data_IF_685457548589
#
_entry.id   IF_685457548589
#
_cell.length_a   1.000
_cell.length_b   1.000
_cell.length_c   1.000
_cell.angle_alpha   90.00
_cell.angle_beta   90.00
_cell.angle_gamma   90.00
#
_symmetry.space_group_name_H-M   'P 1'
#
loop_
_entity.id
_entity.type
_entity.pdbx_description
1 polymer ?
#
# COMPACT_ATOMS: atom_id res chain seq x y z
N UNK A 1 -24.94 9.09 127.38
CA UNK A 1 -25.63 9.27 127.37
C UNK A 1 -26.27 9.66 125.94
N UNK A 2 -27.10 9.33 125.45
CA UNK A 2 -28.48 9.70 124.38
C UNK A 2 -27.93 9.62 123.06
N UNK A 3 -28.90 8.79 121.84
CA UNK A 3 -29.87 8.69 121.31
C UNK A 3 -29.71 9.38 119.54
N UNK A 4 -29.78 9.01 118.88
CA UNK A 4 -30.99 9.29 117.81
C UNK A 4 -29.94 8.63 116.38
N UNK A 5 -30.62 7.77 116.13
CA UNK A 5 -32.02 7.20 115.34
C UNK A 5 -32.08 8.29 113.83
N UNK A 6 -31.78 7.49 113.07
CA UNK A 6 -32.51 7.33 111.98
C UNK A 6 -31.46 6.87 110.48
N UNK A 7 -33.01 5.47 109.86
CA UNK A 7 -33.87 5.12 109.35
C UNK A 7 -33.28 6.54 108.28
N UNK A 8 -32.89 5.78 107.24
CA UNK A 8 -32.91 6.49 105.46
C UNK A 8 -33.07 5.01 104.66
N UNK A 9 -34.13 4.97 103.86
CA UNK A 9 -33.90 3.70 103.05
C UNK A 9 -32.87 3.96 102.14
N UNK A 10 -32.49 2.42 102.07
CA UNK A 10 -31.47 1.95 101.14
C UNK A 10 -32.78 2.18 99.63
N UNK A 11 -32.64 3.15 98.93
CA UNK A 11 -32.64 3.10 97.84
C UNK A 11 -31.41 2.59 97.15
N UNK A 12 -31.18 1.17 96.64
CA UNK A 12 -30.45 0.40 96.47
C UNK A 12 -31.19 0.99 95.05
N UNK A 13 -30.41 1.14 94.34
CA UNK A 13 -30.52 1.61 92.38
C UNK A 13 -30.30 0.18 92.21
N UNK A 14 -31.50 -0.87 92.08
CA UNK A 14 -31.75 -1.51 91.24
C UNK A 14 -31.77 -1.10 89.77
N UNK A 15 -30.82 -1.27 88.98
CA UNK A 15 -30.35 -1.00 87.60
C UNK A 15 -31.33 -1.87 87.19
N UNK A 16 -32.70 -1.45 86.54
CA UNK A 16 -33.42 -2.37 85.80
C UNK A 16 -32.72 -3.63 84.80
N UNK A 17 -32.86 -4.46 84.33
CA UNK A 17 -32.11 -5.02 83.01
C UNK A 17 -32.56 -4.25 82.06
N UNK A 18 -34.29 -3.65 82.04
CA UNK A 18 -34.20 -2.48 80.94
C UNK A 18 -33.16 -1.38 80.45
N UNK A 19 -33.19 -0.89 81.39
CA UNK A 19 -31.71 0.29 81.39
C UNK A 19 -30.62 -0.10 81.17
N UNK A 20 -29.94 -1.21 81.47
CA UNK A 20 -28.82 -1.51 80.79
C UNK A 20 -29.05 -1.97 79.83
N UNK A 21 -30.53 -2.44 79.15
CA UNK A 21 -29.88 -3.00 77.09
C UNK A 21 -30.23 -1.73 77.12
N UNK A 22 -30.66 -0.19 77.42
CA UNK A 22 -30.89 0.56 76.68
C UNK A 22 -29.31 1.21 76.75
N UNK A 23 -28.47 1.62 78.36
CA UNK A 23 -27.63 1.92 77.89
C UNK A 23 -26.62 0.78 76.73
N UNK A 24 -26.70 -0.31 76.99
CA UNK A 24 -25.89 -1.31 75.65
C UNK A 24 -26.52 -0.60 74.12
N UNK A 25 -27.70 -0.40 73.84
CA UNK A 25 -28.37 -0.18 72.92
C UNK A 25 -27.82 1.75 72.38
N UNK A 26 -27.87 2.11 73.32
CA UNK A 26 -27.05 3.60 73.20
C UNK A 26 -25.74 3.30 72.79
N UNK A 27 -24.71 2.83 73.33
CA UNK A 27 -23.14 2.20 73.37
C UNK A 27 -23.26 1.70 71.69
N UNK A 28 -24.02 1.02 71.37
CA UNK A 28 -23.88 0.46 70.08
C UNK A 28 -24.35 1.25 68.97
N UNK A 29 -25.20 2.09 69.35
CA UNK A 29 -25.79 2.99 68.37
C UNK A 29 -24.56 3.90 68.39
N UNK A 30 -23.82 4.43 69.20
CA UNK A 30 -22.46 5.81 68.67
C UNK A 30 -21.27 4.97 68.29
N UNK A 31 -21.11 3.40 68.44
CA UNK A 31 -19.94 2.94 68.08
C UNK A 31 -20.69 2.74 66.52
N UNK A 32 -22.01 2.26 66.31
CA UNK A 32 -22.58 2.41 65.32
C UNK A 32 -22.15 3.80 64.15
N UNK A 33 -22.23 4.84 65.02
CA UNK A 33 -22.88 6.27 64.32
C UNK A 33 -21.48 6.56 64.12
N UNK A 34 -20.17 6.04 64.61
CA UNK A 34 -18.72 6.54 64.74
C UNK A 34 -18.27 5.90 63.59
N UNK A 35 -18.93 4.40 63.15
CA UNK A 35 -18.30 3.42 61.79
C UNK A 35 -18.74 4.07 60.81
N UNK A 36 -20.31 4.69 60.90
CA UNK A 36 -20.62 5.65 60.09
C UNK A 36 -20.03 6.83 59.10
N UNK A 37 -19.92 7.49 59.98
CA UNK A 37 -18.78 8.72 59.95
C UNK A 37 -17.30 8.33 59.06
N UNK A 38 -16.99 7.37 60.11
CA UNK A 38 -15.95 7.15 59.51
C UNK A 38 -15.43 6.00 57.77
N UNK A 39 -16.49 5.44 57.69
CA UNK A 39 -17.14 5.47 56.67
C UNK A 39 -17.19 6.21 55.57
N UNK A 40 -17.95 7.11 55.80
CA UNK A 40 -18.33 8.69 55.03
C UNK A 40 -17.08 9.55 54.41
N UNK A 41 -16.08 9.70 55.69
CA UNK A 41 -14.71 10.36 55.58
C UNK A 41 -14.23 9.07 54.50
N UNK A 42 -13.96 8.18 54.60
CA UNK A 42 -13.24 7.15 53.57
C UNK A 42 -13.82 7.14 52.28
N UNK A 43 -15.26 7.04 52.23
CA UNK A 43 -16.19 7.33 50.66
C UNK A 43 -15.16 8.66 50.62
N UNK A 44 -15.38 9.73 50.71
CA UNK A 44 -15.26 11.57 50.42
C UNK A 44 -13.75 11.18 50.01
N UNK A 45 -12.94 10.74 50.51
CA UNK A 45 -11.52 10.81 50.77
C UNK A 45 -11.06 9.77 49.09
N UNK A 46 -11.94 8.91 48.89
CA UNK A 46 -12.11 8.18 47.84
C UNK A 46 -12.29 8.44 46.39
N UNK A 47 -13.61 9.38 46.54
CA UNK A 47 -14.34 10.28 45.49
C UNK A 47 -13.67 11.57 45.13
N UNK A 48 -12.75 12.21 45.78
CA UNK A 48 -12.11 13.16 45.84
C UNK A 48 -10.45 12.61 45.07
N UNK A 49 -10.14 11.48 45.54
CA UNK A 49 -8.89 10.79 44.81
C UNK A 49 -9.45 10.69 43.33
N UNK A 50 -10.32 9.71 43.01
CA UNK A 50 -10.87 9.78 41.93
C UNK A 50 -11.30 10.47 41.05
N UNK A 51 -12.10 11.52 41.38
CA UNK A 51 -11.99 12.70 40.38
C UNK A 51 -10.97 13.64 39.79
N UNK A 52 -9.86 13.55 40.90
CA UNK A 52 -8.68 14.08 40.67
C UNK A 52 -7.92 13.17 39.49
N UNK A 53 -7.47 12.05 39.93
CA UNK A 53 -7.00 11.32 38.42
C UNK A 53 -7.66 11.45 37.57
N UNK A 54 -8.96 11.02 37.66
CA UNK A 54 -10.15 11.18 36.34
C UNK A 54 -10.35 12.73 35.43
N UNK A 55 -10.27 13.49 36.41
CA UNK A 55 -10.28 14.65 35.73
C UNK A 55 -8.62 14.74 34.66
N UNK A 56 -7.40 14.20 35.72
CA UNK A 56 -5.99 14.32 34.50
C UNK A 56 -6.21 13.48 33.46
N UNK A 57 -6.75 12.19 33.16
CA UNK A 57 -6.88 11.77 32.36
C UNK A 57 -7.80 12.43 31.22
N UNK A 58 -9.34 13.01 31.64
CA UNK A 58 -9.90 13.58 30.37
C UNK A 58 -9.24 14.70 29.93
N UNK A 59 -8.24 15.32 30.69
CA UNK A 59 -7.22 16.32 29.98
C UNK A 59 -6.31 15.82 29.13
N UNK A 60 -5.97 15.05 29.53
CA UNK A 60 -4.65 14.07 28.16
C UNK A 60 -5.29 13.51 27.10
N UNK A 61 -6.81 12.90 27.12
CA UNK A 61 -7.52 12.68 26.68
C UNK A 61 -7.75 13.91 25.21
N UNK A 62 -7.86 14.99 25.69
CA UNK A 62 -8.14 16.34 25.01
C UNK A 62 -6.74 17.02 24.53
N UNK A 63 -5.51 16.32 25.07
CA UNK A 63 -4.66 17.09 24.76
C UNK A 63 -4.30 16.17 23.78
N UNK A 64 -4.25 14.69 23.78
CA UNK A 64 -3.95 13.88 22.75
C UNK A 64 -5.08 13.84 21.43
N UNK A 65 -6.19 14.54 21.51
CA UNK A 65 -7.34 14.38 20.43
C UNK A 65 -6.55 15.93 19.77
N UNK A 66 -6.30 17.14 20.21
CA UNK A 66 -5.51 18.33 19.66
C UNK A 66 -4.47 17.95 18.96
N UNK A 67 -3.59 16.97 19.68
CA UNK A 67 -2.00 16.62 18.67
C UNK A 67 -2.25 15.48 17.39
N UNK A 68 -3.64 14.73 17.65
CA UNK A 68 -4.30 14.22 16.63
C UNK A 68 -4.45 14.78 15.20
N UNK A 69 -5.34 16.10 15.92
CA UNK A 69 -5.97 16.97 15.01
C UNK A 69 -5.11 17.45 14.06
N UNK A 70 -3.82 18.26 14.67
CA UNK A 70 -2.85 18.73 14.34
C UNK A 70 -1.76 17.92 13.61
N UNK A 71 -1.81 17.36 13.84
CA UNK A 71 -0.79 15.59 13.09
C UNK A 71 -1.73 15.66 11.82
N UNK A 72 -2.65 15.53 11.77
CA UNK A 72 -3.89 14.86 10.21
C UNK A 72 -4.08 16.22 9.62
N UNK A 73 -3.48 17.96 10.08
CA UNK A 73 -3.84 18.84 9.17
C UNK A 73 -2.89 18.88 8.33
N UNK A 74 -1.87 18.48 9.32
CA UNK A 74 -0.16 18.65 8.71
C UNK A 74 -0.13 17.59 7.73
N UNK A 75 -0.24 16.30 8.12
CA UNK A 75 -0.26 14.70 7.32
C UNK A 75 -1.32 15.01 6.08
N UNK A 76 -2.09 15.84 6.06
CA UNK A 76 -2.97 16.21 4.64
C UNK A 76 -1.75 16.82 4.07
N UNK A 77 -1.28 18.17 4.59
CA UNK A 77 -0.58 19.01 3.35
C UNK A 77 0.35 18.41 2.85
N UNK A 78 1.21 17.21 3.59
CA UNK A 78 2.47 16.89 3.19
C UNK A 78 2.06 15.65 2.35
N UNK A 79 0.91 14.91 2.58
CA UNK A 79 -0.07 13.88 1.63
C UNK A 79 -0.55 14.84 0.27
N UNK A 80 -1.51 16.03 0.44
CA UNK A 80 -1.54 16.23 -1.44
C UNK A 80 -0.14 17.16 -1.74
N UNK A 81 0.46 17.52 -1.23
CA UNK A 81 1.97 17.75 -2.42
C UNK A 81 2.51 16.64 -3.16
N UNK A 82 2.48 15.55 -2.40
CA UNK A 82 3.36 14.20 -3.06
C UNK A 82 2.31 13.48 -4.20
N UNK A 83 0.95 13.89 -3.91
CA UNK A 83 -0.06 12.88 -5.13
C UNK A 83 -0.38 13.82 -6.56
N UNK A 84 -0.17 15.03 -6.37
CA UNK A 84 -0.18 15.87 -7.55
C UNK A 84 0.89 15.78 -8.22
N UNK A 85 2.04 15.93 -7.58
CA UNK A 85 3.40 15.60 -8.20
C UNK A 85 3.86 14.50 -8.67
N UNK A 86 2.85 13.36 -7.80
CA UNK A 86 3.38 12.04 -8.57
C UNK A 86 2.30 11.57 -9.48
N UNK A 87 0.99 11.86 -9.56
CA UNK A 87 0.22 11.86 -10.83
C UNK A 87 0.66 12.39 -11.95
N UNK A 88 1.35 13.76 -11.97
CA UNK A 88 1.96 14.60 -13.11
C UNK A 88 2.94 13.83 -13.51
N UNK A 89 4.05 13.71 -12.96
CA UNK A 89 5.32 12.28 -13.08
C UNK A 89 4.80 11.64 -13.58
N UNK A 90 3.61 10.47 -13.10
CA UNK A 90 3.16 9.11 -13.93
C UNK A 90 2.55 9.77 -15.28
N UNK A 91 1.93 11.08 -15.56
CA UNK A 91 1.16 11.24 -16.46
C UNK A 91 2.09 11.33 -17.72
N UNK A 92 3.60 12.19 -17.01
CA UNK A 92 4.49 12.27 -18.28
C UNK A 92 5.40 11.05 -18.09
N UNK A 93 5.58 10.53 -17.68
CA UNK A 93 5.79 9.06 -17.70
C UNK A 93 5.83 8.59 -19.00
N UNK A 94 4.45 8.22 -18.72
CA UNK A 94 3.00 7.60 -19.60
C UNK A 94 3.47 8.11 -20.84
N UNK A 95 3.27 9.67 -21.23
CA UNK A 95 3.49 10.46 -22.55
C UNK A 95 5.00 10.38 -22.76
N UNK A 96 5.89 10.44 -22.09
CA UNK A 96 7.52 9.94 -22.30
C UNK A 96 7.10 8.54 -23.16
N UNK A 97 6.72 7.32 -22.91
CA UNK A 97 6.86 5.98 -22.85
C UNK A 97 5.90 6.06 -24.20
N UNK A 98 4.75 6.48 -24.13
CA UNK A 98 3.98 6.74 -25.46
C UNK A 98 4.61 7.40 -26.83
N UNK A 99 5.04 8.56 -26.12
CA UNK A 99 6.49 8.99 -27.28
C UNK A 99 7.33 8.27 -27.92
N UNK A 100 8.05 7.26 -26.91
CA UNK A 100 8.96 6.77 -26.85
C UNK A 100 8.97 4.91 -28.10
N UNK A 101 7.64 4.97 -27.45
CA UNK A 101 6.85 3.71 -28.45
C UNK A 101 7.08 4.10 -29.52
N UNK A 102 6.06 5.34 -30.03
CA UNK A 102 5.65 5.57 -31.23
C UNK A 102 7.47 5.81 -32.02
N UNK A 103 8.18 6.46 -31.30
CA UNK A 103 9.65 6.81 -32.52
C UNK A 103 10.22 5.77 -32.34
N UNK A 104 9.82 4.29 -31.51
CA UNK A 104 10.82 3.05 -31.85
C UNK A 104 10.04 2.25 -32.81
N UNK A 105 8.61 2.39 -32.91
CA UNK A 105 8.08 1.73 -34.16
C UNK A 105 8.63 2.09 -35.72
N UNK A 106 8.87 3.80 -35.28
CA UNK A 106 9.34 4.81 -36.75
C UNK A 106 10.83 4.53 -36.57
N UNK A 107 12.12 4.09 -35.97
CA UNK A 107 13.49 4.28 -35.98
C UNK A 107 13.84 2.44 -36.41
N UNK A 108 12.93 1.76 -36.20
CA UNK A 108 13.06 0.37 -36.50
C UNK A 108 13.22 -0.15 -37.63
N UNK A 109 12.82 0.40 -38.86
CA UNK A 109 12.57 0.05 -40.24
C UNK A 109 13.63 0.04 -40.72
N UNK A 110 14.15 -1.19 -41.44
CA UNK A 110 14.78 -0.89 -42.33
C UNK A 110 14.98 -0.87 -44.15
N UNK A 111 15.45 -0.26 -44.70
CA UNK A 111 14.98 0.09 -46.19
C UNK A 111 15.89 -1.29 -47.20
N UNK A 112 15.42 -2.25 -47.73
CA UNK A 112 16.50 -3.26 -48.24
C UNK A 112 16.39 -3.12 -49.36
N UNK A 113 17.13 -3.24 -50.47
CA UNK A 113 17.58 -3.27 -51.97
C UNK A 113 17.33 -4.31 -52.19
N UNK A 114 16.07 -4.99 -52.69
CA UNK A 114 15.93 -6.01 -53.33
C UNK A 114 16.29 -6.34 -54.49
N UNK A 115 17.58 -7.05 -55.61
CA UNK A 115 17.25 -7.13 -57.37
C UNK A 115 16.71 -8.28 -57.29
N UNK A 116 15.53 -7.76 -57.71
CA UNK A 116 14.63 -9.24 -58.71
C UNK A 116 15.86 -10.33 -59.82
N UNK A 117 15.14 -11.16 -60.02
CA UNK A 117 15.01 -12.13 -61.27
C UNK A 117 15.00 -11.79 -62.27
N UNK A 118 14.29 -10.39 -62.82
CA UNK A 118 14.06 -9.91 -63.58
C UNK A 118 14.74 -8.40 -63.85
N UNK A 119 16.05 -8.32 -63.35
CA UNK A 119 16.68 -7.40 -62.67
C UNK A 119 16.65 -5.91 -62.61
N UNK A 120 15.02 -6.38 -61.96
CA UNK A 120 14.38 -4.74 -61.33
C UNK A 120 15.19 -5.00 -59.68
N UNK A 121 15.49 -3.65 -59.67
CA UNK A 121 15.73 -3.58 -58.03
C UNK A 121 14.60 -2.30 -57.20
N UNK A 122 14.05 -3.44 -56.39
CA UNK A 122 12.87 -2.71 -55.20
C UNK A 122 13.33 -2.56 -54.20
N UNK A 123 12.57 -1.37 -53.59
CA UNK A 123 12.78 -0.99 -52.57
C UNK A 123 11.67 -1.59 -51.31
N UNK A 124 12.29 -2.23 -50.24
CA UNK A 124 11.51 -3.26 -49.50
C UNK A 124 11.53 -2.61 -47.80
N UNK A 125 10.93 -2.00 -47.53
CA UNK A 125 10.78 -1.44 -46.05
C UNK A 125 10.23 -3.05 -44.68
N UNK A 126 11.15 -3.25 -44.28
CA UNK A 126 11.15 -4.52 -42.75
C UNK A 126 11.88 -3.84 -41.92
N UNK A 127 11.07 -4.34 -40.38
CA UNK A 127 11.48 -3.99 -39.18
C UNK A 127 12.77 -4.90 -38.56
N UNK A 128 13.71 -4.31 -38.27
CA UNK A 128 14.77 -4.72 -37.66
C UNK A 128 14.89 -6.14 -37.24
N UNK A 129 13.96 -6.35 -36.61
CA UNK A 129 13.33 -7.66 -35.39
C UNK A 129 12.69 -8.10 -36.50
N UNK A 130 12.49 -8.58 -37.49
CA UNK A 130 11.65 -9.67 -38.23
C UNK A 130 12.68 -10.60 -38.81
N UNK A 131 11.78 -11.66 -38.75
CA UNK A 131 12.55 -12.99 -39.08
C UNK A 131 13.12 -12.72 -40.27
N UNK A 132 13.92 -14.11 -41.22
CA UNK A 132 14.08 -14.34 -42.25
C UNK A 132 12.85 -14.62 -43.31
N UNK A 133 12.00 -15.81 -42.56
CA UNK A 133 10.86 -16.18 -43.18
C UNK A 133 9.43 -14.35 -43.54
N UNK A 134 9.75 -14.04 -42.83
CA UNK A 134 9.20 -12.89 -42.89
C UNK A 134 9.22 -11.90 -44.66
N UNK A 135 10.78 -11.79 -44.20
CA UNK A 135 11.51 -10.95 -45.81
C UNK A 135 11.47 -12.29 -46.36
N UNK A 136 11.17 -13.66 -46.73
CA UNK A 136 11.15 -14.11 -48.01
C UNK A 136 9.64 -14.29 -48.37
N UNK A 137 8.45 -13.81 -47.51
CA UNK A 137 7.43 -14.08 -47.55
C UNK A 137 7.08 -12.85 -47.98
N UNK A 138 7.40 -11.38 -47.85
CA UNK A 138 7.43 -10.26 -48.73
C UNK A 138 8.12 -10.33 -50.32
N UNK A 139 9.53 -10.60 -50.51
CA UNK A 139 9.97 -10.71 -51.61
C UNK A 139 9.01 -11.42 -52.52
N UNK A 140 9.00 -12.70 -52.31
CA UNK A 140 8.01 -13.45 -52.73
C UNK A 140 6.51 -13.10 -53.00
N UNK A 141 6.06 -11.82 -52.57
CA UNK A 141 5.00 -11.46 -52.94
C UNK A 141 5.07 -10.04 -54.03
N UNK A 142 6.45 -9.69 -53.63
CA UNK A 142 6.14 -8.68 -54.89
C UNK A 142 7.16 -9.39 -56.26
N UNK A 143 7.73 -10.72 -56.17
CA UNK A 143 8.12 -11.28 -57.39
C UNK A 143 7.34 -12.40 -57.86
N UNK A 144 6.18 -12.69 -57.28
CA UNK A 144 5.07 -13.94 -57.58
C UNK A 144 5.68 -15.26 -57.93
N UNK A 145 6.65 -15.63 -56.71
CA UNK A 145 7.11 -16.79 -56.93
C UNK A 145 6.77 -17.07 -55.33
N UNK A 146 6.44 -19.02 -55.33
CA UNK A 146 6.62 -19.28 -54.26
C UNK A 146 8.25 -19.48 -53.50
N UNK A 147 7.77 -19.10 -52.05
CA UNK A 147 8.90 -19.05 -50.86
C UNK A 147 10.46 -19.68 -50.95
N UNK A 148 9.54 -21.36 -51.70
CA UNK A 148 10.31 -22.51 -51.54
C UNK A 148 11.11 -22.61 -52.51
N UNK A 149 10.79 -21.79 -53.79
CA UNK A 149 11.55 -21.79 -55.04
C UNK A 149 12.58 -20.70 -55.06
N UNK A 150 12.31 -19.83 -54.25
CA UNK A 150 13.37 -18.34 -53.75
C UNK A 150 14.79 -18.33 -52.96
N UNK A 151 15.49 -18.38 -53.97
CA UNK A 151 17.12 -17.78 -53.17
C UNK A 151 17.59 -16.55 -52.81
N UNK A 152 17.58 -16.07 -51.49
CA UNK A 152 18.24 -14.99 -51.37
C UNK A 152 19.17 -14.87 -50.84
N UNK A 153 20.41 -14.19 -51.62
CA UNK A 153 21.46 -13.92 -51.41
C UNK A 153 22.20 -12.57 -50.78
N UNK A 154 22.65 -12.49 -49.25
CA UNK A 154 23.29 -11.14 -48.84
C UNK A 154 24.61 -11.07 -48.57
N UNK A 155 24.88 -10.11 -49.65
CA UNK A 155 27.04 -10.76 -50.19
C UNK A 155 27.29 -11.88 -49.87
N UNK A 156 27.83 -12.67 -49.21
CA UNK A 156 28.45 -14.27 -49.50
C UNK A 156 27.61 -14.67 -48.55
N UNK A 157 26.98 -14.48 -48.00
CA UNK A 157 25.70 -15.62 -47.24
C UNK A 157 24.40 -15.84 -47.78
N UNK A 158 24.04 -16.74 -48.07
CA UNK A 158 22.90 -17.62 -48.66
C UNK A 158 21.39 -17.25 -46.66
N UNK A 159 20.70 -16.68 -47.38
CA UNK A 159 19.57 -16.63 -46.27
C UNK A 159 19.10 -17.75 -46.94
N UNK A 160 18.61 -18.05 -45.16
CA UNK A 160 17.56 -19.62 -45.45
C UNK A 160 16.17 -19.52 -45.35
N UNK A 161 14.98 -20.27 -46.04
CA UNK A 161 13.74 -20.12 -45.47
C UNK A 161 13.75 -21.37 -44.57
N UNK A 162 12.85 -20.95 -43.11
CA UNK A 162 12.23 -21.75 -42.83
C UNK A 162 13.57 -21.97 -41.34
N UNK A 163 13.34 -21.30 -40.91
CA UNK A 163 14.28 -21.36 -39.57
C UNK A 163 14.38 -20.26 -38.29
N UNK A 164 14.28 -20.26 -36.84
CA UNK A 164 14.07 -19.12 -36.66
C UNK A 164 15.19 -18.20 -36.22
N UNK A 165 16.15 -17.87 -37.49
CA UNK A 165 16.62 -16.86 -37.44
C UNK A 165 15.83 -15.12 -37.89
N UNK A 166 16.84 -14.69 -37.53
CA UNK A 166 16.74 -12.71 -37.19
C UNK A 166 17.46 -12.15 -38.60
N UNK A 167 17.18 -11.11 -39.06
CA UNK A 167 17.66 -10.60 -39.72
C UNK A 167 19.18 -10.38 -39.62
N UNK A 168 18.95 -9.52 -38.14
CA UNK A 168 19.92 -9.39 -37.19
C UNK A 168 21.62 -10.29 -37.13
N UNK A 169 21.07 -11.44 -37.11
CA UNK A 169 21.70 -12.69 -37.41
C UNK A 169 22.51 -12.76 -38.99
N UNK A 170 22.54 -12.20 -39.84
CA UNK A 170 23.08 -11.86 -40.78
C UNK A 170 23.59 -10.96 -41.31
N UNK A 171 23.58 -9.89 -39.70
CA UNK A 171 24.07 -8.29 -40.05
C UNK A 171 23.77 -7.56 -41.28
N UNK A 172 22.19 -7.71 -41.14
CA UNK A 172 22.00 -7.25 -42.67
C UNK A 172 21.35 -5.58 -41.94
N UNK A 173 22.28 -4.91 -42.51
CA UNK A 173 22.16 -3.07 -42.46
C UNK A 173 20.97 -2.61 -42.84
N UNK A 174 21.03 -1.34 -42.27
CA UNK A 174 19.97 -0.22 -43.67
C UNK A 174 20.65 0.02 -44.46
N UNK A 175 19.81 0.39 -45.74
CA UNK A 175 20.24 0.12 -47.57
C UNK A 175 20.97 -0.97 -47.75
N UNK A 176 21.10 -1.97 -47.46
CA UNK A 176 21.61 -3.49 -47.73
C UNK A 176 21.10 -3.75 -48.89
N UNK A 177 21.92 -4.45 -49.95
CA UNK A 177 21.14 -5.23 -51.10
C UNK A 177 21.55 -6.34 -51.08
N UNK A 178 19.98 -7.14 -51.61
CA UNK A 178 19.44 -8.47 -51.84
C UNK A 178 19.41 -8.90 -52.97
N UNK A 179 20.32 -10.19 -53.40
CA UNK A 179 20.08 -10.48 -54.55
C UNK A 179 19.41 -11.87 -54.50
N UNK A 180 18.28 -11.41 -55.73
CA UNK A 180 17.04 -12.79 -55.72
C UNK A 180 17.63 -13.45 -56.97
N UNK A 181 17.61 -14.98 -56.82
CA UNK A 181 17.96 -16.46 -57.48
C UNK A 181 16.72 -17.37 -57.32
N UNK A 182 15.93 -18.24 -58.91
CA UNK A 182 15.57 -19.15 -58.60
C UNK A 182 16.64 -20.01 -58.12
N UNK A 183 15.43 -21.51 -57.30
CA UNK A 183 16.09 -22.52 -57.23
C UNK A 183 15.39 -23.37 -58.74
N UNK A 184 16.62 -23.89 -58.98
CA UNK A 184 16.20 -24.88 -60.65
C UNK A 184 15.48 -26.05 -60.17
N UNK A 185 14.30 -26.36 -60.25
CA UNK A 185 14.01 -27.67 -59.75
C UNK A 185 14.67 -29.02 -60.69
N UNK A 186 15.67 -29.30 -60.25
CA UNK A 186 16.43 -30.56 -61.19
C UNK A 186 15.10 -31.88 -61.56
N UNK A 187 14.99 -32.06 -63.07
CA UNK A 187 14.27 -33.59 -63.38
C UNK A 187 15.22 -34.32 -63.58
#
# INVERSE_FOLDING_TARGET
>A
MAKRKRAGDADEDVVTMSTLRELLDNQKKELTGLMEVQERNFRSFMETVMVTTNRRLDDLIREVQDVKGSLQYSQGEIGGAGTRCREEQEQRIAKIESQFAKLRAESNILHLYVKGITGKTTVLRIHKDATVDKLFRKISKGNRIPPEDLRILYTTKQLEYGGDKYLSDYDVKDGSTLFVCLRLRGG
#
